data_IF_331602443139
#
_entry.id   IF_331602443139
#
_cell.length_a   1.000
_cell.length_b   1.000
_cell.length_c   1.000
_cell.angle_alpha   90.00
_cell.angle_beta   90.00
_cell.angle_gamma   90.00
#
_symmetry.space_group_name_H-M   'P 1'
#
loop_
_entity.id
_entity.type
_entity.pdbx_description
1 polymer ?
#
# COMPACT_ATOMS: atom_id res chain seq x y z
N UNK A 1 2.95 9.44 15.50
CA UNK A 1 1.80 10.24 15.12
C UNK A 1 0.44 9.48 15.50
N UNK A 2 -0.28 10.33 15.42
CA UNK A 2 -2.23 9.82 15.42
C UNK A 2 -2.18 9.32 13.94
N UNK A 3 -3.57 8.10 13.95
CA UNK A 3 -4.09 7.52 12.81
C UNK A 3 -4.68 9.35 12.40
N UNK A 4 -5.26 9.48 12.53
CA UNK A 4 -5.89 11.36 12.15
C UNK A 4 -4.48 12.02 11.10
N UNK A 5 -3.46 11.93 11.90
CA UNK A 5 -2.23 12.75 11.72
C UNK A 5 -1.39 12.19 10.63
N UNK A 6 -1.56 10.93 10.34
CA UNK A 6 -1.00 9.61 9.57
C UNK A 6 -2.00 9.85 8.10
N UNK A 7 -3.23 10.10 8.15
CA UNK A 7 -4.05 10.16 7.19
C UNK A 7 -4.08 11.58 6.63
N UNK A 8 -3.79 12.23 7.45
CA UNK A 8 -3.96 14.16 6.53
C UNK A 8 -2.50 14.28 5.93
N UNK A 9 -1.02 13.94 6.83
CA UNK A 9 0.24 13.64 5.95
C UNK A 9 -0.36 12.52 4.98
N UNK A 10 -0.96 11.76 4.65
CA UNK A 10 -1.47 10.82 3.11
C UNK A 10 -1.48 11.81 1.98
N UNK A 11 -3.42 12.13 2.75
CA UNK A 11 -3.62 13.49 1.69
C UNK A 11 -3.06 14.58 1.51
N UNK A 12 -1.56 14.96 2.11
CA UNK A 12 -1.15 15.97 2.16
C UNK A 12 -0.83 15.66 0.43
N UNK A 13 0.05 14.87 -0.03
CA UNK A 13 1.05 14.35 -0.71
C UNK A 13 -0.11 14.35 -2.06
N UNK A 14 -1.33 13.94 -2.08
CA UNK A 14 -2.01 13.93 -3.48
C UNK A 14 -1.71 15.51 -4.34
N UNK A 15 -0.75 16.93 -3.85
CA UNK A 15 -0.53 17.88 -4.08
C UNK A 15 0.48 17.35 -5.31
N UNK A 16 1.88 16.25 -4.86
CA UNK A 16 2.47 16.15 -6.11
C UNK A 16 1.48 15.31 -7.47
N UNK A 17 0.36 14.98 -7.36
CA UNK A 17 -0.33 14.04 -8.46
C UNK A 17 0.08 12.83 -8.38
N UNK A 18 0.13 12.38 -10.16
CA UNK A 18 0.76 10.90 -9.97
C UNK A 18 2.05 11.31 -11.19
N UNK A 19 3.37 10.40 -10.74
CA UNK A 19 4.86 10.98 -11.40
C UNK A 19 4.94 9.46 -11.61
N UNK A 20 5.71 9.01 -13.23
CA UNK A 20 6.05 8.42 -14.07
C UNK A 20 7.42 8.06 -13.53
N UNK A 21 7.54 6.52 -13.29
CA UNK A 21 9.21 5.78 -12.83
C UNK A 21 9.37 5.14 -11.63
N UNK A 22 10.12 4.25 -11.49
CA UNK A 22 10.45 3.68 -10.17
C UNK A 22 11.15 3.86 -9.34
N UNK A 23 11.98 5.18 -9.61
CA UNK A 23 13.08 5.71 -8.29
C UNK A 23 12.78 5.99 -7.12
N UNK A 24 11.93 6.64 -6.71
CA UNK A 24 11.05 6.57 -5.63
C UNK A 24 10.47 5.53 -4.65
N UNK A 25 10.03 4.70 -5.82
CA UNK A 25 9.54 3.27 -4.70
C UNK A 25 11.14 2.74 -4.26
N UNK A 26 11.65 2.63 -5.26
CA UNK A 26 13.07 2.01 -5.33
C UNK A 26 13.98 2.61 -4.04
N UNK A 27 13.85 3.76 -4.05
CA UNK A 27 14.28 4.10 -3.00
C UNK A 27 13.66 4.27 -1.31
N UNK A 28 12.44 4.02 -1.34
CA UNK A 28 12.10 3.94 0.13
C UNK A 28 11.81 2.60 0.10
N UNK A 29 12.15 1.44 -0.65
CA UNK A 29 11.46 -0.13 -0.29
C UNK A 29 13.22 -0.14 0.08
N UNK A 30 13.84 0.10 -0.19
CA UNK A 30 15.37 -0.27 -0.08
C UNK A 30 15.60 0.05 0.77
N UNK A 31 15.56 1.24 1.84
CA UNK A 31 15.67 1.34 2.87
C UNK A 31 14.59 1.27 3.96
N UNK A 32 13.26 0.71 3.69
CA UNK A 32 12.27 -0.48 4.27
C UNK A 32 13.13 -1.71 4.86
N UNK A 33 14.09 -2.06 4.22
CA UNK A 33 14.43 -4.12 3.78
C UNK A 33 13.62 -4.55 2.94
N UNK A 34 13.54 -3.97 1.61
CA UNK A 34 12.41 -4.12 0.52
C UNK A 34 11.35 -5.49 1.07
N UNK A 35 10.34 -4.35 2.00
CA UNK A 35 9.21 -5.58 2.32
C UNK A 35 8.60 -6.41 1.10
N UNK A 36 8.28 -5.81 0.08
CA UNK A 36 7.67 -6.62 -0.68
C UNK A 36 8.41 -7.76 -1.67
N UNK A 37 9.61 -8.25 -1.02
CA UNK A 37 9.68 -9.60 -1.19
C UNK A 37 10.03 -10.17 -0.42
N UNK A 38 8.66 -10.24 0.87
CA UNK A 38 8.36 -10.79 1.75
C UNK A 38 7.54 -11.75 1.28
N UNK A 39 6.81 -11.43 0.35
CA UNK A 39 5.25 -11.90 0.76
C UNK A 39 5.02 -12.35 -1.25
N UNK A 40 4.15 -12.87 -1.60
CA UNK A 40 3.84 -13.43 -3.29
C UNK A 40 2.82 -12.06 -3.56
N UNK A 41 3.13 -11.43 -4.92
CA UNK A 41 2.49 -10.48 -4.98
C UNK A 41 1.29 -10.78 -6.45
N UNK A 42 0.12 -10.05 -5.96
CA UNK A 42 -0.64 -10.86 -7.22
C UNK A 42 -1.61 -9.50 -8.16
N UNK A 43 -0.95 -9.36 -9.00
CA UNK A 43 -1.54 -7.62 -9.95
C UNK A 43 -3.04 -8.28 -10.40
N UNK A 44 -3.76 -7.38 -9.69
CA UNK A 44 -4.72 -6.82 -10.96
C UNK A 44 -5.15 -5.93 -11.59
N UNK A 45 -5.52 -6.07 -12.86
CA UNK A 45 -5.59 -4.76 -13.67
C UNK A 45 -6.32 -4.58 -14.60
N UNK A 46 -6.72 -3.79 -15.21
CA UNK A 46 -7.88 -3.65 -16.07
C UNK A 46 -9.14 -2.39 -15.97
N UNK A 47 -10.06 -2.30 -16.88
CA UNK A 47 -11.23 -0.92 -16.29
C UNK A 47 -11.87 -1.54 -15.60
N UNK A 48 -12.44 -2.36 -15.88
CA UNK A 48 -13.42 -2.33 -15.36
C UNK A 48 -13.82 -3.85 -14.20
N UNK A 49 -14.10 -4.12 -12.73
CA UNK A 49 -14.63 -5.39 -12.43
C UNK A 49 -12.97 -5.99 -11.68
N UNK A 50 -12.34 -4.56 -11.64
CA UNK A 50 -10.70 -5.12 -10.79
C UNK A 50 -11.61 -5.18 -9.39
N UNK A 51 -12.14 -4.28 -8.49
CA UNK A 51 -12.51 -4.65 -7.14
C UNK A 51 -12.96 -5.87 -7.15
N UNK A 52 -14.48 -6.58 -7.59
CA UNK A 52 -14.28 -7.77 -7.72
C UNK A 52 -13.65 -8.76 -7.95
N UNK A 53 -12.90 -9.15 -8.52
CA UNK A 53 -11.51 -9.74 -8.87
C UNK A 53 -10.80 -9.43 -7.66
N UNK A 54 -10.22 -8.63 -7.37
CA UNK A 54 -9.59 -8.37 -6.42
C UNK A 54 -10.27 -9.64 -4.82
N UNK A 55 -11.29 -9.03 -4.68
CA UNK A 55 -11.93 -9.31 -3.39
C UNK A 55 -12.20 -11.48 -3.53
N UNK A 56 -12.17 -11.61 -5.03
CA UNK A 56 -12.27 -13.24 -4.95
C UNK A 56 -11.28 -13.65 -4.85
N UNK A 57 -10.20 -13.11 -5.83
CA UNK A 57 -8.55 -13.57 -5.65
C UNK A 57 -8.41 -14.12 -4.06
N UNK A 58 -8.45 -12.72 -3.22
CA UNK A 58 -8.24 -12.48 -1.83
C UNK A 58 -9.25 -13.30 -1.01
N UNK A 59 -10.66 -13.77 -1.37
CA UNK A 59 -11.07 -14.68 -0.78
C UNK A 59 -10.37 -15.97 -0.95
N UNK A 60 -10.41 -16.48 -1.56
CA UNK A 60 -10.39 -17.81 -2.02
C UNK A 60 -8.76 -18.22 -1.65
N UNK A 61 -7.59 -17.52 -1.73
CA UNK A 61 -6.35 -17.41 -0.82
C UNK A 61 -6.83 -17.77 0.41
N UNK A 62 -7.53 -16.43 0.76
CA UNK A 62 -7.84 -16.60 2.66
C UNK A 62 -8.28 -17.95 2.68
N UNK A 63 -9.39 -18.32 2.30
CA UNK A 63 -10.14 -19.72 2.79
C UNK A 63 -9.24 -21.02 2.45
N UNK A 64 -8.04 -20.85 1.65
CA UNK A 64 -7.22 -22.18 1.59
C UNK A 64 -6.46 -22.10 2.29
N UNK A 65 -5.80 -20.82 3.47
CA UNK A 65 -5.48 -20.81 4.45
C UNK A 65 -4.43 -20.13 4.26
N UNK A 66 -4.00 -19.51 3.22
CA UNK A 66 -3.24 -18.21 3.72
C UNK A 66 -3.71 -17.04 3.75
N UNK A 67 -2.36 -16.87 4.37
CA UNK A 67 -2.77 -14.88 4.78
C UNK A 67 -2.55 -14.07 3.81
N UNK A 68 -3.79 -13.37 3.52
CA UNK A 68 -3.51 -12.51 2.19
C UNK A 68 -4.07 -11.26 2.70
N UNK A 69 -2.79 -10.28 2.08
CA UNK A 69 -3.29 -9.07 1.95
C UNK A 69 -3.65 -8.38 0.67
N UNK A 70 -4.66 -7.32 1.27
CA UNK A 70 -5.74 -6.47 -0.23
C UNK A 70 -4.89 -5.42 -0.41
N UNK A 71 -4.90 -4.95 -1.45
CA UNK A 71 -4.37 -2.95 -1.94
C UNK A 71 -5.28 -2.98 -2.36
N UNK A 72 -6.31 -2.01 -2.68
CA UNK A 72 -7.41 -1.16 -3.36
C UNK A 72 -7.69 0.22 -3.35
N UNK A 73 -7.62 1.04 -4.21
CA UNK A 73 -8.21 2.23 -4.54
C UNK A 73 -9.27 2.37 -5.51
N UNK A 74 -9.74 3.21 -5.53
CA UNK A 74 -9.93 4.07 -4.14
C UNK A 74 -10.69 3.50 -3.14
N UNK A 75 -11.11 4.87 -1.93
CA UNK A 75 -11.97 3.99 -0.82
C UNK A 75 -13.23 4.84 -1.06
N UNK A 76 -14.60 3.88 -0.47
CA UNK A 76 -15.94 4.47 -0.93
C UNK A 76 -16.02 5.10 0.67
N UNK A 77 -16.02 4.73 1.93
CA UNK A 77 -16.01 5.40 3.07
C UNK A 77 -15.64 5.21 4.16
N UNK A 78 -14.38 4.17 3.96
CA UNK A 78 -13.10 4.16 5.11
C UNK A 78 -12.16 4.41 4.53
N UNK A 79 -11.10 4.99 4.55
CA UNK A 79 -9.61 4.86 4.03
C UNK A 79 -8.97 4.09 4.16
N UNK A 80 -9.48 2.81 5.55
CA UNK A 80 -8.75 1.72 5.43
C UNK A 80 -9.30 0.99 4.65
N UNK A 81 -10.07 0.64 3.98
CA UNK A 81 -10.74 -0.29 3.08
C UNK A 81 -9.95 -0.44 1.92
N UNK A 82 -8.28 0.87 1.97
CA UNK A 82 -7.27 0.13 1.11
C UNK A 82 -6.43 -0.54 1.67
N UNK A 83 -6.47 -1.00 2.56
CA UNK A 83 -5.23 -2.15 3.10
C UNK A 83 -5.77 -3.09 4.18
N UNK A 84 -6.62 -4.34 3.78
CA UNK A 84 -6.88 -5.84 4.50
C UNK A 84 -5.70 -6.65 3.93
N UNK A 85 -6.08 -7.52 5.58
CA UNK A 85 -5.41 -8.61 5.81
C UNK A 85 -6.84 -9.44 6.12
N UNK A 86 -7.09 -10.77 4.84
CA UNK A 86 -7.99 -11.45 5.37
C UNK A 86 -9.50 -11.18 5.83
N UNK A 87 -10.05 -9.84 4.65
CA UNK A 87 -10.61 -9.23 4.71
C UNK A 87 -10.60 -8.01 6.79
N UNK A 88 -9.70 -8.08 7.26
CA UNK A 88 -9.97 -6.99 8.18
C UNK A 88 -9.40 -5.55 7.36
N UNK A 89 -10.04 -4.80 7.98
CA UNK A 89 -9.24 -3.31 7.62
C UNK A 89 -7.64 -3.53 8.14
N UNK A 90 -6.94 -2.54 8.11
CA UNK A 90 -5.85 -2.39 9.00
C UNK A 90 -6.23 -1.66 10.30
N UNK A 91 -5.52 -1.78 11.26
CA UNK A 91 -6.04 -1.28 12.28
C UNK A 91 -5.50 0.24 12.63
N UNK A 92 -6.17 1.40 12.97
CA UNK A 92 -5.97 2.57 13.13
C UNK A 92 -3.98 2.65 13.71
N UNK A 93 -4.26 2.46 14.58
CA UNK A 93 -3.01 2.44 15.58
C UNK A 93 -1.89 1.71 14.20
N UNK A 94 -2.09 0.51 13.55
CA UNK A 94 -1.07 0.10 12.60
C UNK A 94 -0.57 1.46 11.30
N UNK A 95 -1.51 1.70 11.05
CA UNK A 95 -1.51 2.56 10.19
C UNK A 95 -0.87 3.90 10.56
N UNK A 96 -1.22 4.28 11.57
CA UNK A 96 -0.22 5.44 12.31
C UNK A 96 1.36 4.91 12.65
N UNK A 97 1.47 4.32 12.70
CA UNK A 97 2.74 3.05 13.16
C UNK A 97 3.90 2.80 11.65
N UNK A 98 2.78 2.30 10.89
CA UNK A 98 3.25 1.84 9.68
C UNK A 98 4.02 3.45 8.96
N UNK A 99 2.60 4.25 8.58
CA UNK A 99 2.78 5.65 7.97
C UNK A 99 3.74 6.32 8.68
N UNK A 100 4.46 6.63 10.29
CA UNK A 100 5.16 7.04 10.57
C UNK A 100 6.39 6.83 9.91
N UNK A 101 6.61 4.88 10.12
CA UNK A 101 8.29 4.67 9.44
C UNK A 101 8.51 5.19 7.92
N UNK A 102 7.70 4.77 6.98
CA UNK A 102 7.86 5.24 5.84
C UNK A 102 7.84 6.79 5.40
N UNK A 103 6.94 7.50 6.46
CA UNK A 103 7.51 9.23 6.59
C UNK A 103 8.69 10.03 6.99
N UNK A 104 9.54 8.76 7.88
CA UNK A 104 10.44 8.86 8.52
C UNK A 104 11.56 8.49 7.14
N UNK A 105 11.50 7.88 6.36
CA UNK A 105 12.06 7.21 5.30
C UNK A 105 11.84 8.72 4.21
N UNK A 106 11.11 8.44 3.50
CA UNK A 106 10.49 9.96 2.58
C UNK A 106 11.56 10.92 2.39
N UNK A 107 11.61 11.23 4.40
CA UNK A 107 11.69 12.49 4.35
C UNK A 107 13.34 12.86 4.31
N UNK A 108 14.38 11.73 4.22
CA UNK A 108 15.71 11.07 3.67
C UNK A 108 16.31 11.88 2.52
N UNK A 109 14.94 11.85 1.54
CA UNK A 109 14.93 11.69 -0.05
C UNK A 109 15.39 13.21 -0.40
N UNK A 110 16.75 13.03 -1.16
CA UNK A 110 17.09 14.65 -2.00
C UNK A 110 16.12 14.34 -3.02
N UNK A 111 16.50 16.26 -3.76
CA UNK A 111 16.08 16.83 -4.51
C UNK A 111 16.17 16.09 -5.77
N UNK A 112 17.20 15.42 -5.84
CA UNK A 112 17.29 14.08 -7.08
C UNK A 112 16.13 12.96 -7.04
N UNK A 113 15.62 12.47 -5.92
CA UNK A 113 14.75 11.26 -5.58
C UNK A 113 13.20 12.49 -5.89
N UNK A 114 13.08 13.54 -5.35
CA UNK A 114 11.93 13.86 -5.41
C UNK A 114 11.17 13.76 -4.19
N UNK A 115 9.57 14.64 -4.19
CA UNK A 115 9.16 14.36 -3.13
C UNK A 115 8.19 12.91 -3.71
N UNK A 116 7.53 12.11 -2.49
CA UNK A 116 6.97 10.82 -2.89
C UNK A 116 5.34 11.01 -3.21
N UNK A 117 4.52 10.40 -4.37
CA UNK A 117 3.12 10.86 -4.34
C UNK A 117 2.55 10.21 -3.24
N UNK A 118 1.39 10.40 -3.31
CA UNK A 118 0.40 9.88 -2.30
C UNK A 118 0.41 7.73 -3.01
N UNK A 119 0.08 7.86 -3.82
CA UNK A 119 -0.06 6.60 -3.92
C UNK A 119 1.50 5.64 -3.34
N UNK A 120 2.72 6.23 -3.88
CA UNK A 120 3.52 5.55 -3.94
C UNK A 120 3.60 5.50 -1.82
N UNK A 121 3.18 6.26 -1.24
CA UNK A 121 3.18 6.71 0.07
C UNK A 121 2.46 5.12 0.66
N UNK A 122 1.25 5.05 0.37
CA UNK A 122 0.09 4.21 0.45
C UNK A 122 1.04 3.04 0.52
N UNK A 123 1.31 2.60 -0.84
CA UNK A 123 1.76 1.33 -1.44
C UNK A 123 3.17 0.93 -0.33
N UNK A 124 4.07 1.78 -0.18
CA UNK A 124 4.61 1.49 0.59
C UNK A 124 4.25 1.62 2.22
N UNK A 125 3.70 1.81 2.58
CA UNK A 125 2.74 1.41 3.71
C UNK A 125 1.93 0.25 3.65
N UNK A 126 1.32 -0.03 2.73
CA UNK A 126 0.75 -1.81 2.71
C UNK A 126 1.79 -3.13 2.40
N UNK A 127 2.63 -2.50 1.62
CA UNK A 127 3.97 -3.25 1.52
C UNK A 127 4.43 -3.48 2.61
N UNK A 128 5.32 -3.01 3.83
CA UNK A 128 5.12 -2.99 5.44
C UNK A 128 4.57 -3.40 6.04
N UNK A 129 3.31 -3.07 5.49
CA UNK A 129 2.51 -3.85 7.09
C UNK A 129 2.16 -5.32 6.46
N UNK A 130 1.99 -5.53 5.13
CA UNK A 130 1.97 -6.94 5.28
C UNK A 130 3.34 -7.77 5.10
N UNK A 131 4.13 -7.47 4.73
CA UNK A 131 5.42 -7.82 5.31
C UNK A 131 5.66 -7.89 6.96
N UNK A 132 5.31 -7.06 7.70
CA UNK A 132 5.76 -7.41 9.05
C UNK A 132 4.33 -8.13 9.86
N UNK A 133 3.35 -8.49 9.06
CA UNK A 133 1.91 -9.50 9.35
C UNK A 133 2.61 -10.58 9.33
N UNK A 134 3.34 -10.78 8.41
CA UNK A 134 3.55 -12.48 7.68
C UNK A 134 2.90 -12.97 6.92
N UNK A 135 2.56 -11.53 5.76
CA UNK A 135 1.25 -12.19 4.55
C UNK A 135 1.99 -13.44 3.68
N UNK A 136 1.10 -14.34 3.20
CA UNK A 136 1.96 -15.13 1.88
C UNK A 136 1.96 -14.84 0.83
N UNK A 137 0.62 -14.05 0.66
CA UNK A 137 0.42 -13.00 -0.87
C UNK A 137 -0.15 -11.94 -0.59
N UNK A 138 -0.24 -11.28 -0.70
CA UNK A 138 -0.83 -9.90 -1.62
C UNK A 138 -1.44 -9.60 -2.81
N UNK A 139 -2.74 -9.34 -2.98
CA UNK A 139 -3.48 -9.11 -4.06
C UNK A 139 -3.26 -7.54 -4.52
N UNK A 140 -3.01 -6.69 -5.01
CA UNK A 140 -2.88 -5.71 -5.36
C UNK A 140 -3.11 -4.81 -6.83
N UNK A 141 -4.45 -4.02 -6.46
CA UNK A 141 -4.88 -3.59 -7.39
C UNK A 141 -4.32 -2.27 -8.31
N UNK A 142 -3.99 -2.88 -9.36
CA UNK A 142 -2.64 -1.52 -10.09
C UNK A 142 -4.21 -0.27 -10.50
N UNK A 143 -3.95 0.72 -10.38
CA UNK A 143 -4.64 2.23 -10.17
C UNK A 143 -4.23 2.37 -12.01
N UNK A 144 -4.72 3.58 -12.10
CA UNK A 144 -4.86 4.25 -13.60
C UNK A 144 -4.28 3.18 -14.67
N UNK A 145 -5.06 2.70 -15.90
CA UNK A 145 -4.62 2.12 -17.03
C UNK A 145 -3.56 0.99 -16.80
N UNK A 146 -3.72 0.29 -15.50
CA UNK A 146 -2.93 -0.96 -15.16
C UNK A 146 -1.29 -1.02 -14.73
N UNK A 147 -1.14 0.67 -14.36
CA UNK A 147 0.35 0.50 -14.49
C UNK A 147 -0.17 1.09 -12.62
#
# INVERSE_FOLDING_TARGET
MTYDEAVEYTHSLLRFGIKPGLERMKYVTERLGLPQNDFKIIHVAGTNGKGSTVNMISAALSENGYKTGMFTSPYVVDFRERIQIDGDFIEKADYAEYAGRVKAVCETADEAIGPITEFEFITAVAFLYFSEKKCDFAVIEVGLGGR
#
